data_IF_692648596442
#
_entry.id   IF_692648596442
#
_cell.length_a   1.000
_cell.length_b   1.000
_cell.length_c   1.000
_cell.angle_alpha   90.00
_cell.angle_beta   90.00
_cell.angle_gamma   90.00
#
_symmetry.space_group_name_H-M   'P 1'
#
loop_
_entity.id
_entity.type
_entity.pdbx_description
1 polymer ?
#
# COMPACT_ATOMS: atom_id res chain seq x y z
N UNK A 1 -16.16 22.01 18.87
CA UNK A 1 -16.07 20.66 17.97
C UNK A 1 -14.46 20.52 17.96
N UNK A 2 -14.01 19.99 18.45
CA UNK A 2 -12.22 19.71 18.43
C UNK A 2 -11.79 19.63 16.76
N UNK A 3 -11.17 20.33 15.65
CA UNK A 3 -10.54 20.07 14.59
C UNK A 3 -10.01 18.56 15.10
N UNK A 4 -10.60 17.55 14.55
CA UNK A 4 -9.57 16.39 14.27
C UNK A 4 -8.87 16.53 13.19
N UNK A 5 -7.29 16.63 13.11
CA UNK A 5 -6.27 16.68 12.14
C UNK A 5 -6.52 16.04 10.70
N UNK A 6 -8.03 15.18 10.63
CA UNK A 6 -8.46 14.87 9.54
C UNK A 6 -9.66 15.81 9.14
N UNK A 7 -10.41 16.27 9.87
CA UNK A 7 -11.17 17.55 9.18
C UNK A 7 -10.52 18.34 8.74
N UNK A 8 -9.03 18.60 9.71
CA UNK A 8 -8.40 20.03 8.67
C UNK A 8 -7.49 19.98 7.66
N UNK A 9 -7.02 18.47 7.44
CA UNK A 9 -6.69 18.05 5.63
C UNK A 9 -7.86 17.55 4.89
N UNK A 10 -9.21 17.70 5.42
CA UNK A 10 -10.01 17.36 4.26
C UNK A 10 -10.96 18.67 3.79
N UNK A 11 -11.20 19.76 4.62
CA UNK A 11 -12.08 21.30 4.72
C UNK A 11 -11.23 21.85 3.95
N UNK A 12 -11.86 22.93 3.63
CA UNK A 12 -11.26 24.16 3.45
C UNK A 12 -9.96 24.92 3.53
N UNK A 13 -9.74 24.47 5.24
CA UNK A 13 -8.32 25.12 5.36
C UNK A 13 -7.16 24.70 5.36
N UNK A 14 -7.27 23.28 4.64
CA UNK A 14 -6.50 22.67 3.81
C UNK A 14 -4.94 23.56 3.23
N UNK A 15 -6.23 24.27 2.42
CA UNK A 15 -5.53 25.28 1.36
C UNK A 15 -5.17 26.45 1.96
N UNK A 16 -4.82 26.96 2.84
CA UNK A 16 -4.28 28.22 3.89
C UNK A 16 -2.84 27.45 4.29
N UNK A 17 -3.15 26.59 4.55
CA UNK A 17 -1.82 25.67 5.46
C UNK A 17 -1.06 25.17 3.83
N UNK A 18 -1.62 24.80 2.58
CA UNK A 18 -0.77 24.67 1.73
C UNK A 18 -0.06 25.42 1.08
N UNK A 19 -0.97 26.66 0.73
CA UNK A 19 -0.55 27.77 0.39
C UNK A 19 0.52 28.39 0.54
N UNK A 20 0.57 28.79 2.22
CA UNK A 20 1.80 28.82 2.87
C UNK A 20 2.55 28.42 2.93
N UNK A 21 2.93 26.96 2.74
CA UNK A 21 4.62 26.05 2.23
C UNK A 21 4.99 26.23 1.32
N UNK A 22 4.06 26.83 -0.12
CA UNK A 22 4.22 27.17 -1.18
C UNK A 22 4.55 28.74 -1.38
N UNK A 23 3.76 29.20 -1.07
CA UNK A 23 4.54 30.64 -0.86
C UNK A 23 5.84 31.15 -0.84
N UNK A 24 6.60 30.11 0.16
CA UNK A 24 8.01 30.56 0.49
C UNK A 24 8.65 30.00 -0.32
N UNK A 25 8.70 29.81 -2.08
CA UNK A 25 9.14 29.83 -3.38
C UNK A 25 8.83 31.23 -3.51
N UNK A 26 7.83 31.67 -3.84
CA UNK A 26 7.49 32.34 -4.39
C UNK A 26 5.84 32.15 -5.29
N UNK A 27 5.77 30.78 -5.29
CA UNK A 27 4.46 30.75 -6.06
C UNK A 27 3.20 30.59 -5.05
N UNK A 28 1.99 30.90 -6.42
CA UNK A 28 0.97 30.62 -5.64
C UNK A 28 0.24 29.66 -6.23
N UNK A 29 -0.68 29.30 -5.04
CA UNK A 29 -1.90 27.78 -5.35
C UNK A 29 -2.90 28.53 -6.25
N UNK A 30 -3.47 27.99 -7.65
CA UNK A 30 -4.36 28.38 -8.20
C UNK A 30 -5.98 27.07 -7.75
N UNK A 31 -4.61 26.32 -7.77
CA UNK A 31 -6.37 25.03 -7.39
C UNK A 31 -5.50 24.22 -6.15
N UNK A 32 -6.56 23.70 -5.85
CA UNK A 32 -6.13 22.12 -5.11
C UNK A 32 -6.89 21.05 -4.87
N UNK A 33 -6.22 19.85 -5.22
CA UNK A 33 -7.31 18.75 -5.19
C UNK A 33 -6.86 17.86 -4.18
N UNK A 34 -7.10 17.29 -3.45
CA UNK A 34 -7.18 16.43 -2.45
C UNK A 34 -7.02 14.61 -3.28
N UNK A 35 -5.70 14.22 -3.68
CA UNK A 35 -5.80 12.87 -4.25
C UNK A 35 -6.15 11.96 -3.65
N UNK A 36 -5.00 11.59 -2.31
CA UNK A 36 -5.55 10.59 -1.20
C UNK A 36 -5.24 10.91 0.41
N UNK A 37 -5.87 10.17 1.14
CA UNK A 37 -5.51 10.86 2.13
C UNK A 37 -5.81 8.74 3.46
N UNK A 38 -4.29 8.78 4.44
CA UNK A 38 -4.56 8.42 5.35
C UNK A 38 -4.38 8.61 6.81
N UNK A 39 -4.93 7.16 7.47
CA UNK A 39 -5.45 8.35 8.92
C UNK A 39 -4.44 6.94 9.70
N UNK A 40 -3.91 6.99 11.01
CA UNK A 40 -3.12 6.00 12.06
C UNK A 40 -4.10 5.77 12.97
N UNK A 41 -4.04 4.48 13.42
CA UNK A 41 -5.04 4.81 14.61
C UNK A 41 -4.41 5.31 15.86
N UNK A 42 -3.60 6.19 16.05
CA UNK A 42 -3.39 7.29 17.42
C UNK A 42 -4.43 8.84 16.58
N UNK A 43 -4.89 8.67 15.06
CA UNK A 43 -5.05 10.04 14.33
C UNK A 43 -4.56 10.79 13.66
N UNK A 44 -3.52 10.39 13.46
CA UNK A 44 -2.19 11.33 12.97
C UNK A 44 -2.69 10.98 11.38
N UNK A 45 -3.06 11.92 10.54
CA UNK A 45 -3.41 11.78 9.16
C UNK A 45 -1.81 12.51 8.22
N UNK A 46 -2.22 11.82 7.02
CA UNK A 46 -1.41 12.17 5.82
C UNK A 46 -2.56 12.17 4.51
N UNK A 47 -1.73 13.47 3.69
CA UNK A 47 -2.86 13.68 2.41
C UNK A 47 -2.32 14.35 1.59
N UNK A 48 -2.34 13.79 0.64
CA UNK A 48 -1.80 13.99 -1.00
C UNK A 48 -2.35 14.66 -1.58
N UNK A 49 -1.74 15.83 -2.04
CA UNK A 49 -2.71 17.00 -3.13
C UNK A 49 -2.28 17.01 -4.45
N UNK A 50 -2.46 17.60 -5.02
CA UNK A 50 -2.35 18.32 -6.45
C UNK A 50 -2.62 19.74 -6.37
N UNK A 51 -1.77 20.07 -6.67
CA UNK A 51 -1.71 22.11 -6.50
C UNK A 51 -1.57 22.09 -8.01
N UNK A 52 -2.85 23.37 -8.71
CA UNK A 52 -1.87 23.80 -9.74
C UNK A 52 -1.50 25.08 -8.86
N UNK A 53 -0.16 25.40 -9.73
CA UNK A 53 0.38 26.67 -9.48
C UNK A 53 0.69 27.41 -10.29
N UNK A 54 1.20 28.59 -9.61
CA UNK A 54 1.64 29.98 -10.89
C UNK A 54 3.22 30.27 -10.49
N UNK A 55 4.05 29.97 -11.48
CA UNK A 55 5.46 30.53 -10.82
C UNK A 55 5.75 31.88 -10.54
N UNK A 56 6.96 32.78 -10.09
CA UNK A 56 6.96 33.70 -10.29
C UNK A 56 7.41 34.49 -11.45
N UNK A 57 7.90 33.62 -12.36
CA UNK A 57 7.68 33.94 -14.01
C UNK A 57 6.80 34.07 -14.88
N UNK A 58 5.64 33.29 -14.11
CA UNK A 58 4.09 33.42 -14.45
C UNK A 58 3.83 32.26 -15.16
N UNK A 59 4.94 31.24 -15.25
CA UNK A 59 4.56 29.99 -15.47
C UNK A 59 3.66 29.15 -14.69
N UNK A 60 3.02 28.40 -15.34
CA UNK A 60 1.51 27.77 -14.47
C UNK A 60 1.59 26.34 -14.84
N UNK A 61 1.95 25.40 -13.73
CA UNK A 61 2.03 23.70 -13.52
C UNK A 61 1.54 23.14 -12.48
N UNK A 62 1.44 21.78 -12.59
CA UNK A 62 0.87 21.16 -11.21
C UNK A 62 1.97 20.43 -10.86
N UNK A 63 1.98 20.28 -8.88
CA UNK A 63 2.70 20.33 -7.75
C UNK A 63 1.99 19.03 -7.14
N UNK A 64 2.91 18.17 -6.97
CA UNK A 64 2.07 16.88 -5.83
C UNK A 64 2.33 17.27 -4.78
N UNK A 65 1.69 17.94 -3.35
CA UNK A 65 2.45 17.69 -2.37
C UNK A 65 1.81 16.78 -1.08
N UNK A 66 2.57 16.82 -0.04
CA UNK A 66 2.01 15.96 0.78
C UNK A 66 1.69 17.07 2.29
N UNK A 67 0.82 16.77 2.47
CA UNK A 67 0.82 17.06 4.08
C UNK A 67 0.62 16.04 5.05
N UNK A 68 1.19 16.29 6.31
CA UNK A 68 0.92 15.24 7.51
C UNK A 68 0.92 15.84 8.87
N UNK A 69 0.40 15.11 9.79
CA UNK A 69 0.10 15.71 10.97
C UNK A 69 0.55 13.91 12.22
N UNK A 70 1.09 14.84 13.55
CA UNK A 70 1.85 13.96 14.39
C UNK A 70 2.40 13.21 14.24
N UNK A 71 2.54 11.65 14.11
CA UNK A 71 3.55 10.52 13.95
C UNK A 71 3.57 10.49 12.72
N UNK A 72 3.18 10.86 11.53
CA UNK A 72 3.40 11.01 10.41
C UNK A 72 4.36 12.43 9.72
N UNK A 73 4.58 13.18 10.22
CA UNK A 73 5.66 14.43 10.00
C UNK A 73 7.11 13.92 10.06
N UNK A 74 7.87 13.59 8.84
CA UNK A 74 9.13 13.13 9.06
C UNK A 74 10.04 14.47 9.88
N UNK A 75 11.63 13.96 10.55
CA UNK A 75 11.55 14.81 10.96
C UNK A 75 12.74 16.15 10.53
N UNK A 76 12.76 16.18 9.25
CA UNK A 76 13.52 16.93 8.29
C UNK A 76 12.12 17.66 7.45
N UNK A 77 10.71 17.44 7.84
CA UNK A 77 10.05 17.51 6.87
C UNK A 77 9.89 19.88 7.03
N UNK A 78 9.14 20.75 6.21
CA UNK A 78 9.01 22.14 6.79
C UNK A 78 7.48 21.83 7.22
N UNK A 79 7.26 22.12 8.72
CA UNK A 79 6.56 22.61 9.66
C UNK A 79 5.98 23.84 9.25
N UNK A 80 4.36 23.80 8.98
CA UNK A 80 3.61 24.96 9.46
C UNK A 80 2.62 24.62 10.53
N UNK A 81 2.81 25.48 11.83
CA UNK A 81 2.04 25.61 13.21
C UNK A 81 1.21 27.07 13.05
N UNK A 82 0.12 26.08 12.93
CA UNK A 82 -1.30 26.97 13.08
C UNK A 82 -2.24 26.81 14.07
N UNK A 83 -3.19 27.78 14.98
CA UNK A 83 -4.22 27.55 15.90
C UNK A 83 -5.68 27.09 14.52
N UNK A 84 -5.73 26.58 14.15
CA UNK A 84 -7.10 26.50 13.21
C UNK A 84 -8.67 26.09 14.34
N UNK A 85 -9.63 27.01 14.18
CA UNK A 85 -10.60 26.53 15.40
C UNK A 85 -10.03 26.90 17.20
N UNK A 86 -8.75 27.42 17.19
CA UNK A 86 -8.55 27.38 18.88
C UNK A 86 -7.70 26.48 19.10
N UNK A 87 -7.27 25.37 17.74
CA UNK A 87 -6.48 24.07 18.54
C UNK A 87 -4.79 23.67 17.90
N UNK A 88 -3.85 24.29 18.54
CA UNK A 88 -2.56 24.31 17.76
C UNK A 88 -2.33 23.00 17.02
N UNK A 89 -2.25 23.20 15.59
CA UNK A 89 -2.02 21.92 14.86
C UNK A 89 -0.35 22.23 14.26
N UNK A 90 0.60 20.89 14.27
CA UNK A 90 1.38 21.29 13.45
C UNK A 90 1.46 20.78 12.23
N UNK A 91 1.38 20.70 10.79
CA UNK A 91 1.28 19.94 9.72
C UNK A 91 2.95 19.98 8.73
N UNK A 92 3.50 18.88 8.84
CA UNK A 92 4.85 18.56 7.97
C UNK A 92 4.14 18.73 6.37
N UNK A 93 4.65 20.30 5.43
CA UNK A 93 4.24 20.04 4.19
C UNK A 93 5.38 19.80 3.33
N UNK A 94 5.37 19.16 1.84
CA UNK A 94 6.92 19.06 1.29
C UNK A 94 6.21 18.70 -0.04
N UNK A 95 7.22 18.77 -1.24
CA UNK A 95 6.74 18.51 -2.45
C UNK A 95 6.76 17.02 -2.89
N UNK A 96 6.77 16.07 -3.42
CA UNK A 96 6.81 14.71 -3.32
C UNK A 96 8.21 15.04 -3.94
N UNK A 97 8.87 15.51 -4.66
CA UNK A 97 10.14 14.83 -5.28
C UNK A 97 11.19 15.29 -4.41
N UNK A 98 10.91 16.27 -2.99
CA UNK A 98 11.45 16.97 -2.71
C UNK A 98 11.18 15.82 -0.79
N UNK A 99 10.69 14.31 -0.79
CA UNK A 99 9.68 13.98 0.61
C UNK A 99 10.82 13.85 1.13
N UNK A 100 11.24 14.22 2.44
CA UNK A 100 12.26 14.02 3.60
C UNK A 100 12.70 13.09 4.42
N UNK A 101 11.67 12.01 3.83
CA UNK A 101 12.33 10.17 4.31
C UNK A 101 12.64 9.73 2.81
N UNK A 102 12.59 9.94 1.80
CA UNK A 102 13.14 9.36 0.68
C UNK A 102 13.66 10.43 -0.64
N UNK A 103 14.96 11.25 -0.42
CA UNK A 103 15.68 11.67 -0.77
C UNK A 103 16.26 11.29 -2.27
N UNK A 104 16.07 10.07 -2.55
CA UNK A 104 16.24 9.28 -3.75
C UNK A 104 15.21 10.18 -5.32
N UNK A 105 14.40 10.22 -4.80
CA UNK A 105 12.76 10.72 -4.97
C UNK A 105 13.10 11.78 -5.88
N UNK A 106 14.18 12.93 -5.79
CA UNK A 106 14.69 13.71 -6.65
C UNK A 106 14.98 13.44 -8.00
N UNK A 107 15.29 12.06 -8.36
CA UNK A 107 15.69 11.39 -10.12
C UNK A 107 13.98 11.80 -10.51
N UNK A 108 13.29 12.38 -9.84
CA UNK A 108 12.07 12.35 -10.74
C UNK A 108 11.63 14.00 -11.47
N UNK A 109 12.81 14.32 -10.93
CA UNK A 109 12.75 15.79 -11.83
C UNK A 109 13.87 16.12 -12.55
N UNK A 110 15.23 14.89 -12.68
CA UNK A 110 16.54 14.47 -13.13
C UNK A 110 16.75 13.86 -13.77
N UNK A 111 16.14 13.27 -15.34
CA UNK A 111 16.40 12.63 -15.96
C UNK A 111 17.72 12.53 -16.21
N UNK A 112 18.85 12.93 -16.34
CA UNK A 112 19.84 12.03 -16.36
C UNK A 112 20.68 11.54 -15.33
N UNK A 113 20.19 12.15 -14.03
CA UNK A 113 20.64 11.20 -12.69
C UNK A 113 20.34 9.74 -12.80
N UNK A 114 19.33 9.46 -13.67
CA UNK A 114 18.36 8.16 -14.12
C UNK A 114 19.18 7.00 -14.81
N UNK A 115 19.84 8.10 -16.20
CA UNK A 115 20.36 7.54 -17.20
C UNK A 115 21.79 6.83 -16.42
N UNK A 116 22.14 7.81 -15.69
CA UNK A 116 23.82 7.74 -14.72
C UNK A 116 23.73 6.54 -14.08
N UNK A 117 22.39 6.59 -13.24
CA UNK A 117 22.19 5.37 -12.62
C UNK A 117 22.26 3.76 -13.36
N UNK A 118 21.49 3.74 -14.58
CA UNK A 118 21.41 2.58 -15.28
C UNK A 118 22.88 2.28 -15.39
N UNK A 119 23.84 3.55 -16.21
CA UNK A 119 24.65 3.12 -16.98
C UNK A 119 25.85 2.88 -15.97
N UNK A 120 25.80 3.03 -14.42
CA UNK A 120 26.75 2.35 -13.63
C UNK A 120 26.32 1.05 -13.45
N UNK A 121 25.16 0.61 -13.55
CA UNK A 121 24.68 -0.70 -13.55
C UNK A 121 25.09 -1.70 -14.78
N UNK A 122 25.69 -1.19 -15.57
CA UNK A 122 25.92 -2.06 -17.12
C UNK A 122 24.46 -1.60 -17.60
N UNK A 123 23.53 -1.03 -17.62
CA UNK A 123 22.22 -0.88 -18.46
C UNK A 123 22.55 0.18 -19.68
N UNK A 124 22.54 -0.01 -20.73
CA UNK A 124 22.74 0.53 -21.79
C UNK A 124 21.32 1.05 -21.82
N UNK A 125 20.61 2.18 -21.88
CA UNK A 125 19.08 2.80 -22.56
C UNK A 125 19.45 2.79 -24.39
N UNK A 126 18.93 2.65 -25.13
CA UNK A 126 18.30 3.19 -26.33
C UNK A 126 17.99 4.43 -26.55
N UNK A 127 17.53 5.31 -25.89
CA UNK A 127 17.28 6.76 -25.91
C UNK A 127 17.00 7.17 -24.87
N UNK A 128 16.60 8.29 -25.01
CA UNK A 128 16.33 9.60 -23.05
C UNK A 128 15.30 8.42 -22.01
N UNK A 129 15.78 8.36 -21.10
CA UNK A 129 14.86 8.01 -20.10
C UNK A 129 13.13 8.31 -20.02
N UNK A 130 11.74 7.82 -19.65
CA UNK A 130 11.11 8.57 -19.22
C UNK A 130 10.81 7.87 -18.01
N UNK A 131 10.69 8.57 -17.16
CA UNK A 131 10.26 7.98 -15.11
C UNK A 131 8.78 8.13 -15.53
N UNK A 132 8.51 7.51 -14.80
CA UNK A 132 6.86 7.78 -14.54
C UNK A 132 6.38 7.19 -13.08
N UNK A 133 6.16 7.71 -12.06
CA UNK A 133 5.53 7.57 -11.02
C UNK A 133 4.37 7.00 -10.87
N UNK A 134 5.01 5.29 -10.59
CA UNK A 134 3.23 4.50 -10.54
C UNK A 134 3.31 3.76 -9.04
N UNK A 135 4.02 4.06 -7.70
CA UNK A 135 3.05 4.22 -7.03
C UNK A 135 4.23 5.11 -6.08
N UNK A 136 3.12 6.07 -5.20
CA UNK A 136 3.95 6.42 -4.03
C UNK A 136 3.20 6.39 -2.82
N UNK A 137 4.19 5.81 -2.12
CA UNK A 137 3.09 6.31 0.16
C UNK A 137 4.34 7.15 0.56
N UNK A 138 3.86 8.58 1.02
CA UNK A 138 4.66 9.25 1.28
C UNK A 138 5.19 8.80 2.65
N UNK A 139 6.77 9.79 2.44
CA UNK A 139 7.56 9.06 3.57
C UNK A 139 8.17 7.69 3.79
N UNK A 140 7.71 6.58 2.94
CA UNK A 140 7.41 5.35 3.42
C UNK A 140 8.60 4.87 1.96
N UNK A 141 7.68 4.95 0.88
CA UNK A 141 8.72 4.40 -0.44
C UNK A 141 7.76 4.63 -1.91
N UNK A 142 8.53 4.70 -3.02
CA UNK A 142 7.80 5.15 -4.05
C UNK A 142 8.28 3.97 -5.19
N UNK A 143 7.54 3.91 -5.97
CA UNK A 143 8.32 2.58 -7.15
C UNK A 143 8.42 3.65 -8.48
N UNK A 144 8.86 3.85 -9.45
CA UNK A 144 9.61 5.00 -10.65
C UNK A 144 9.34 3.63 -11.76
N UNK A 145 8.68 3.45 -12.93
CA UNK A 145 8.95 2.90 -13.79
C UNK A 145 9.68 3.78 -14.70
N UNK A 146 11.05 3.37 -14.65
CA UNK A 146 11.74 3.89 -16.13
C UNK A 146 11.81 3.20 -17.36
N UNK A 147 11.73 3.95 -18.74
CA UNK A 147 11.89 3.09 -19.78
C UNK A 147 12.33 3.91 -21.07
N UNK A 148 12.95 2.86 -21.66
CA UNK A 148 13.53 3.78 -22.79
C UNK A 148 13.15 3.89 -24.34
N UNK A 149 11.37 3.44 -23.89
CA UNK A 149 10.78 3.02 -25.19
C UNK A 149 10.62 1.86 -25.68
N UNK A 150 11.69 1.26 -25.39
CA UNK A 150 12.23 -0.75 -25.76
C UNK A 150 11.52 -1.74 -23.90
N UNK A 151 12.68 -1.18 -22.97
CA UNK A 151 12.63 -1.73 -22.08
C UNK A 151 12.45 -0.72 -21.26
N UNK A 152 11.87 -1.75 -19.98
CA UNK A 152 11.45 -0.98 -18.93
C UNK A 152 11.96 -1.88 -17.95
N UNK A 153 12.23 -0.72 -16.79
CA UNK A 153 13.05 -0.86 -15.12
C UNK A 153 12.05 -0.20 -14.04
N UNK A 154 12.09 -0.83 -12.77
CA UNK A 154 11.18 -0.39 -11.89
C UNK A 154 12.76 0.40 -11.02
N UNK A 155 12.74 1.43 -10.28
CA UNK A 155 13.07 1.90 -9.27
C UNK A 155 12.52 2.35 -7.98
N UNK A 156 12.50 1.35 -6.85
CA UNK A 156 12.34 1.10 -5.99
C UNK A 156 13.05 2.25 -4.81
N UNK A 157 12.15 3.76 -4.82
CA UNK A 157 12.51 4.52 -3.55
C UNK A 157 12.28 4.50 -2.35
N UNK A 158 13.11 4.29 -1.36
CA UNK A 158 13.08 3.86 0.16
C UNK A 158 13.82 4.83 0.96
N UNK A 159 13.37 4.69 1.91
CA UNK A 159 14.49 5.62 2.99
C UNK A 159 15.74 4.76 2.83
N UNK A 160 16.99 6.07 3.24
CA UNK A 160 18.07 4.69 2.78
C UNK A 160 18.67 3.79 4.16
N UNK A 161 18.10 4.07 5.70
CA UNK A 161 18.58 2.85 6.40
C UNK A 161 17.37 1.50 5.68
N UNK A 162 16.70 1.82 5.24
CA UNK A 162 15.57 0.54 4.83
C UNK A 162 16.43 -0.30 3.20
N UNK A 163 16.97 0.29 2.77
CA UNK A 163 17.70 -0.16 0.84
C UNK A 163 18.49 -1.20 1.24
N UNK A 164 19.35 -1.39 2.23
CA UNK A 164 20.06 -2.75 2.77
C UNK A 164 19.36 -3.73 3.02
N UNK A 165 17.91 -3.52 3.85
CA UNK A 165 17.47 -5.07 4.27
C UNK A 165 15.98 -5.04 2.84
N UNK A 166 16.06 -4.38 1.81
CA UNK A 166 15.38 -4.83 0.34
C UNK A 166 16.55 -5.27 -0.25
N UNK A 167 17.16 -5.00 -0.49
CA UNK A 167 18.37 -5.77 -1.14
C UNK A 167 18.33 -7.09 -0.57
N UNK A 168 18.79 -7.68 0.60
CA UNK A 168 18.93 -8.79 1.48
C UNK A 168 17.77 -9.27 0.79
N UNK A 169 16.35 -9.23 0.83
CA UNK A 169 15.77 -9.93 0.49
C UNK A 169 15.46 -10.47 -0.61
N UNK A 170 15.64 -9.65 -1.94
CA UNK A 170 15.78 -10.06 -3.41
C UNK A 170 16.79 -11.00 -3.15
N UNK A 171 18.07 -10.83 -2.66
CA UNK A 171 19.26 -11.63 -3.07
C UNK A 171 18.87 -13.14 -2.33
N UNK A 172 18.09 -13.09 -0.98
CA UNK A 172 18.01 -14.19 -0.42
C UNK A 172 16.59 -15.22 -1.50
N UNK A 173 15.89 -14.25 -1.87
CA UNK A 173 14.38 -15.06 -2.55
C UNK A 173 14.96 -15.05 -4.32
N UNK A 174 15.60 -14.33 -4.84
CA UNK A 174 16.24 -14.92 -6.55
C UNK A 174 15.99 -15.70 -6.85
N UNK A 175 17.12 -16.68 -6.28
CA UNK A 175 17.73 -18.02 -6.61
C UNK A 175 16.61 -19.01 -6.25
N UNK A 176 15.91 -18.84 -5.51
CA UNK A 176 14.95 -20.32 -5.41
C UNK A 176 13.39 -19.66 -6.30
N UNK A 177 13.00 -18.15 -6.13
CA UNK A 177 11.50 -17.76 -6.58
C UNK A 177 11.57 -16.91 -7.73
N UNK A 178 10.87 -16.79 -8.61
CA UNK A 178 10.71 -15.82 -9.48
C UNK A 178 10.26 -14.36 -9.34
N UNK A 179 11.16 -13.67 -8.05
CA UNK A 179 11.49 -12.57 -7.86
C UNK A 179 12.42 -11.80 -8.66
N UNK A 180 12.21 -10.51 -9.26
CA UNK A 180 13.47 -9.60 -10.23
C UNK A 180 14.83 -9.97 -9.26
N UNK A 181 15.54 -9.89 -10.25
CA UNK A 181 16.84 -9.92 -9.20
C UNK A 181 17.22 -8.14 -9.08
N UNK A 182 17.88 -7.44 -7.86
CA UNK A 182 18.22 -6.32 -7.87
C UNK A 182 19.53 -6.22 -8.83
N UNK A 183 19.79 -5.07 -9.56
CA UNK A 183 20.29 -4.73 -10.41
C UNK A 183 21.38 -3.59 -9.55
N UNK A 184 20.95 -3.14 -8.99
CA UNK A 184 22.03 -1.66 -8.24
C UNK A 184 21.05 -1.29 -7.37
N UNK A 185 21.46 -0.74 -6.42
CA UNK A 185 21.24 0.27 -5.33
C UNK A 185 21.96 1.35 -5.10
N UNK A 186 21.88 2.19 -4.29
CA UNK A 186 22.93 3.72 -3.98
C UNK A 186 22.23 4.27 -2.70
N UNK A 187 23.64 4.81 -2.24
CA UNK A 187 23.00 5.29 -0.43
C UNK A 187 22.27 6.34 -0.64
N UNK A 188 21.26 6.80 -1.63
CA UNK A 188 20.35 8.00 -1.19
C UNK A 188 19.07 7.17 -1.24
N UNK A 189 18.90 5.78 -1.37
CA UNK A 189 17.86 4.67 -1.15
C UNK A 189 17.23 4.37 -2.22
N UNK A 190 17.87 4.00 -2.99
CA UNK A 190 17.35 3.82 -4.84
C UNK A 190 17.66 2.04 -4.96
N UNK A 191 16.56 0.96 -5.58
CA UNK A 191 16.93 -0.24 -5.35
C UNK A 191 16.51 -0.25 -7.40
N UNK A 192 17.42 -0.41 -8.02
CA UNK A 192 16.88 -0.80 -9.68
C UNK A 192 16.62 -2.47 -9.66
N UNK A 193 15.15 -2.71 -10.25
CA UNK A 193 14.83 -3.67 -10.71
C UNK A 193 14.46 -3.95 -11.99
N UNK A 194 14.63 -5.17 -12.68
CA UNK A 194 14.35 -5.36 -14.29
C UNK A 194 12.93 -5.41 -14.02
N UNK A 195 12.31 -5.12 -15.14
CA UNK A 195 10.58 -5.55 -15.48
C UNK A 195 10.63 -7.29 -15.13
N UNK A 196 9.46 -7.40 -14.46
CA UNK A 196 9.30 -8.63 -13.80
C UNK A 196 7.95 -8.98 -14.76
N UNK A 197 8.55 -10.20 -15.66
CA UNK A 197 7.21 -11.02 -16.66
C UNK A 197 6.16 -11.95 -16.45
N UNK A 198 5.52 -11.06 -16.99
CA UNK A 198 3.64 -11.91 -17.19
C UNK A 198 2.86 -10.67 -16.90
N UNK A 199 1.44 -11.06 -16.31
CA UNK A 199 0.67 -10.32 -15.90
C UNK A 199 0.32 -10.62 -14.45
N UNK A 200 -0.36 -9.55 -14.08
CA UNK A 200 -1.13 -8.92 -12.91
C UNK A 200 -2.14 -10.30 -12.65
N UNK A 201 -2.23 -11.67 -11.53
CA UNK A 201 -2.86 -12.16 -11.13
C UNK A 201 -4.45 -11.41 -11.28
N UNK A 202 -4.49 -10.08 -10.54
CA UNK A 202 -5.34 -9.66 -10.36
C UNK A 202 -5.64 -9.39 -11.86
N UNK A 203 -5.49 -8.75 -12.65
CA UNK A 203 -5.84 -8.37 -14.33
C UNK A 203 -6.53 -9.63 -14.72
N UNK A 204 -5.71 -10.91 -14.71
CA UNK A 204 -6.61 -12.07 -14.95
C UNK A 204 -7.93 -11.95 -14.33
N UNK A 205 -8.07 -12.02 -13.11
CA UNK A 205 -9.18 -12.27 -12.33
C UNK A 205 -10.41 -11.04 -12.34
N UNK A 206 -10.02 -9.82 -13.02
CA UNK A 206 -11.20 -8.92 -13.43
C UNK A 206 -11.18 -8.86 -15.23
N UNK A 207 -10.79 -9.88 -16.01
CA UNK A 207 -11.06 -10.31 -17.40
C UNK A 207 -12.18 -10.31 -17.62
N UNK A 208 -13.51 -9.59 -18.18
CA UNK A 208 -14.47 -9.90 -18.19
C UNK A 208 -14.11 -10.50 -19.62
N UNK A 209 -13.40 -10.31 -20.34
CA UNK A 209 -13.71 -10.60 -21.88
C UNK A 209 -12.67 -12.10 -21.87
N UNK A 210 -13.41 -13.02 -22.22
CA UNK A 210 -13.76 -14.13 -21.99
C UNK A 210 -12.41 -14.98 -21.21
N UNK A 211 -13.41 -15.45 -19.81
CA UNK A 211 -12.59 -15.95 -18.83
C UNK A 211 -12.08 -17.21 -19.14
N UNK A 212 -12.75 -17.93 -19.71
CA UNK A 212 -12.56 -19.38 -19.63
C UNK A 212 -11.41 -19.52 -20.61
N UNK A 213 -10.44 -18.64 -21.48
CA UNK A 213 -9.54 -18.57 -22.43
C UNK A 213 -8.39 -18.56 -21.50
N UNK A 214 -7.97 -17.85 -21.03
CA UNK A 214 -7.12 -17.89 -19.87
C UNK A 214 -6.75 -18.52 -18.90
N UNK A 215 -6.16 -19.88 -18.48
CA UNK A 215 -6.15 -20.58 -17.27
C UNK A 215 -5.68 -19.74 -16.09
N UNK A 216 -5.74 -20.02 -15.29
CA UNK A 216 -5.03 -19.45 -13.71
C UNK A 216 -4.45 -20.65 -13.13
N UNK A 217 -3.35 -20.00 -12.18
CA UNK A 217 -2.39 -20.91 -11.67
C UNK A 217 -3.41 -22.02 -10.69
N UNK A 218 -2.91 -23.07 -10.18
CA UNK A 218 -3.81 -24.08 -9.84
C UNK A 218 -3.35 -23.46 -7.92
N UNK A 219 -4.19 -23.31 -7.27
CA UNK A 219 -3.98 -22.78 -5.63
C UNK A 219 -2.61 -23.73 -5.59
N UNK A 220 -2.44 -24.97 -5.83
CA UNK A 220 -0.95 -25.52 -5.60
C UNK A 220 0.24 -25.13 -5.57
N UNK A 221 0.19 -24.60 -6.98
CA UNK A 221 1.52 -23.29 -8.03
C UNK A 221 2.03 -22.28 -6.83
N UNK A 222 0.85 -21.77 -6.22
CA UNK A 222 0.66 -20.30 -5.29
C UNK A 222 1.28 -21.03 -4.00
N UNK A 223 0.93 -21.99 -4.02
CA UNK A 223 2.01 -22.92 -2.52
C UNK A 223 3.00 -22.88 -2.61
N UNK A 224 3.44 -22.94 -4.13
CA UNK A 224 5.15 -23.98 -3.98
C UNK A 224 5.62 -22.47 -4.24
N UNK A 225 4.98 -21.31 -4.12
CA UNK A 225 5.95 -20.21 -3.93
C UNK A 225 6.37 -19.87 -2.26
N UNK A 226 5.44 -20.10 -1.61
CA UNK A 226 5.39 -20.08 -0.02
C UNK A 226 6.35 -20.98 0.36
N UNK A 227 6.77 -22.18 -0.31
CA UNK A 227 7.46 -23.55 0.16
C UNK A 227 8.89 -23.20 -0.18
N UNK A 228 8.78 -22.65 -1.27
CA UNK A 228 10.42 -22.38 -1.67
C UNK A 228 10.66 -20.76 -0.91
N UNK A 229 9.91 -20.30 0.17
CA UNK A 229 10.82 -19.13 1.03
C UNK A 229 11.79 -19.44 1.37
N UNK A 230 13.26 -19.36 1.68
CA UNK A 230 14.22 -19.35 2.38
C UNK A 230 14.21 -19.13 3.90
N UNK A 231 14.82 -20.53 4.70
CA UNK A 231 14.67 -20.35 5.76
C UNK A 231 15.55 -19.35 6.66
N UNK A 232 16.45 -18.66 5.72
CA UNK A 232 17.46 -17.65 6.08
C UNK A 232 16.50 -15.90 6.16
N UNK A 233 15.06 -16.11 6.01
CA UNK A 233 14.47 -15.16 6.26
C UNK A 233 14.16 -14.94 7.43
N UNK A 234 14.20 -16.08 8.27
CA UNK A 234 13.78 -16.33 9.88
C UNK A 234 14.41 -15.45 10.60
N UNK A 235 16.06 -14.86 10.05
CA UNK A 235 16.85 -13.75 10.62
C UNK A 235 16.54 -12.77 11.15
N UNK A 236 15.33 -12.29 9.73
CA UNK A 236 15.16 -10.64 9.87
C UNK A 236 14.16 -10.78 10.87
N UNK A 237 14.31 -9.22 11.18
CA UNK A 237 13.03 -8.82 12.03
C UNK A 237 11.99 -9.07 11.92
N UNK A 238 11.09 -9.33 12.39
CA UNK A 238 9.62 -10.05 12.38
C UNK A 238 8.82 -8.95 12.18
N UNK A 239 7.84 -9.12 11.72
CA UNK A 239 6.56 -8.08 11.74
C UNK A 239 5.55 -8.50 12.30
N UNK A 240 4.54 -7.78 12.56
CA UNK A 240 3.38 -7.92 13.55
C UNK A 240 2.49 -8.43 12.56
N UNK A 241 2.07 -9.52 13.19
CA UNK A 241 0.90 -10.02 11.96
C UNK A 241 -0.35 -9.52 12.15
N UNK A 242 -1.52 -9.86 10.58
CA UNK A 242 -2.86 -9.42 10.48
C UNK A 242 -3.24 -9.25 11.86
N UNK A 243 -3.71 -10.49 13.25
CA UNK A 243 -3.99 -10.00 13.97
C UNK A 243 -3.63 -9.01 15.36
N UNK A 244 -2.82 -8.82 15.21
CA UNK A 244 -1.82 -7.97 15.88
C UNK A 244 -2.40 -6.46 15.65
N UNK A 245 -2.69 -6.62 13.74
CA UNK A 245 -3.36 -5.04 13.65
C UNK A 245 -4.95 -4.77 13.67
N UNK A 246 -5.50 -5.92 13.82
CA UNK A 246 -7.22 -5.94 14.03
C UNK A 246 -7.82 -5.14 14.51
N UNK A 247 -7.24 -4.45 16.00
CA UNK A 247 -7.79 -3.27 16.51
C UNK A 247 -7.76 -1.90 16.21
N UNK A 248 -6.07 -1.97 15.13
CA UNK A 248 -5.89 -0.42 14.83
C UNK A 248 -6.63 -0.14 13.74
N UNK A 249 -6.97 -1.78 12.88
CA UNK A 249 -7.72 -1.05 11.40
C UNK A 249 -9.39 -1.10 12.15
N UNK A 250 -9.67 -1.49 12.96
CA UNK A 250 -11.18 -1.01 13.36
C UNK A 250 -11.20 0.63 14.17
N UNK A 251 -10.14 0.75 14.70
CA UNK A 251 -9.84 2.34 15.41
C UNK A 251 -9.73 3.28 14.10
N UNK A 252 -8.86 2.94 12.96
CA UNK A 252 -8.99 3.62 11.62
C UNK A 252 -9.88 4.09 10.83
N UNK A 253 -11.25 3.07 11.01
CA UNK A 253 -12.68 3.09 9.98
C UNK A 253 -13.18 4.00 11.07
N UNK A 254 -13.68 3.84 12.31
CA UNK A 254 -13.78 4.68 13.33
C UNK A 254 -13.75 5.90 13.01
N UNK A 255 -12.68 6.30 13.31
CA UNK A 255 -11.98 7.33 12.90
C UNK A 255 -12.60 8.16 11.92
N UNK A 256 -12.42 7.51 10.75
CA UNK A 256 -12.94 7.57 9.06
C UNK A 256 -14.46 8.43 9.22
N UNK A 257 -15.15 7.35 9.94
CA UNK A 257 -16.59 7.48 9.74
C UNK A 257 -17.36 8.64 10.74
N UNK A 258 -16.26 8.86 12.24
CA UNK A 258 -16.85 9.98 12.89
C UNK A 258 -16.33 11.48 12.51
N UNK A 259 -15.27 11.12 11.55
CA UNK A 259 -14.51 12.58 10.80
C UNK A 259 -15.34 12.60 9.51
N UNK A 260 -16.11 12.26 9.12
CA UNK A 260 -16.69 12.47 7.60
C UNK A 260 -18.19 13.36 8.15
N UNK A 261 -18.23 14.20 7.66
CA UNK A 261 -19.44 15.25 7.87
C UNK A 261 -20.78 14.48 7.22
N UNK A 262 -20.53 14.08 5.66
CA UNK A 262 -21.82 13.06 5.15
C UNK A 262 -21.65 11.80 5.69
N UNK A 263 -21.16 11.41 6.58
CA UNK A 263 -21.52 10.24 6.91
C UNK A 263 -22.72 10.78 8.64
N UNK A 264 -23.80 10.06 8.61
CA UNK A 264 -24.92 10.14 9.40
C UNK A 264 -24.10 9.46 10.68
N UNK A 265 -24.72 10.04 11.90
CA UNK A 265 -24.20 9.36 13.37
C UNK A 265 -24.35 8.21 13.24
N UNK A 266 -25.45 7.78 13.21
CA UNK A 266 -26.23 6.19 13.42
C UNK A 266 -25.37 5.07 12.82
N UNK A 267 -25.16 6.09 11.42
CA UNK A 267 -24.18 4.85 10.18
C UNK A 267 -22.89 4.77 11.01
N UNK A 268 -22.22 6.04 11.29
CA UNK A 268 -20.59 5.84 11.73
C UNK A 268 -21.04 4.93 13.24
N UNK A 269 -21.90 5.05 13.88
CA UNK A 269 -21.98 4.21 15.34
C UNK A 269 -21.93 2.43 14.85
N UNK A 270 -23.00 2.54 13.95
CA UNK A 270 -23.17 1.11 13.52
C UNK A 270 -22.21 0.29 12.57
N UNK A 271 -21.06 1.02 12.18
CA UNK A 271 -19.61 0.70 11.46
C UNK A 271 -18.83 0.47 12.39
N UNK A 272 -18.47 1.21 13.64
CA UNK A 272 -17.96 1.24 14.58
C UNK A 272 -18.62 -0.09 15.82
N UNK A 273 -19.91 -0.14 15.68
CA UNK A 273 -20.19 -1.54 16.39
C UNK A 273 -19.99 -2.56 15.35
N UNK A 274 -20.03 -2.57 14.45
CA UNK A 274 -19.68 -4.00 13.74
C UNK A 274 -18.34 -4.34 13.87
N UNK A 275 -17.86 -3.18 13.33
CA UNK A 275 -16.17 -3.34 13.25
C UNK A 275 -15.95 -4.47 15.33
N UNK A 276 -16.23 -3.29 15.84
CA UNK A 276 -15.91 -4.09 17.43
C UNK A 276 -16.37 -5.22 17.48
N UNK A 277 -17.77 -5.82 17.28
CA UNK A 277 -17.91 -7.18 17.25
C UNK A 277 -17.18 -8.37 16.37
N UNK A 278 -16.24 -7.91 15.47
CA UNK A 278 -15.82 -8.28 14.43
C UNK A 278 -14.30 -8.49 14.99
N UNK A 279 -13.88 -7.67 16.01
CA UNK A 279 -12.16 -7.84 16.53
C UNK A 279 -12.84 -9.09 17.68
N UNK A 280 -13.79 -8.57 18.23
CA UNK A 280 -13.82 -9.46 19.81
C UNK A 280 -14.16 -10.68 19.30
N UNK A 281 -14.74 -11.48 18.13
CA UNK A 281 -14.14 -12.57 17.91
C UNK A 281 -13.13 -13.14 16.99
N UNK A 282 -12.28 -12.32 16.18
CA UNK A 282 -11.15 -12.52 15.77
C UNK A 282 -9.80 -12.54 16.91
N UNK A 283 -10.51 -11.86 17.92
CA UNK A 283 -9.33 -12.03 19.14
C UNK A 283 -9.69 -12.99 20.03
N UNK A 284 -10.65 -14.06 19.91
CA UNK A 284 -10.69 -14.64 20.82
C UNK A 284 -9.93 -15.70 20.66
N UNK A 285 -9.33 -16.26 22.46
CA UNK A 285 -7.81 -17.06 21.99
C UNK A 285 -8.36 -18.11 21.34
N UNK A 286 -6.67 -18.40 20.58
CA UNK A 286 -6.91 -19.68 20.03
C UNK A 286 -5.93 -20.59 20.84
N UNK A 287 -6.32 -21.83 21.11
CA UNK A 287 -5.10 -22.65 21.89
C UNK A 287 -4.00 -22.91 21.26
N UNK A 288 -3.62 -22.56 19.96
CA UNK A 288 -2.31 -23.35 19.30
C UNK A 288 -1.86 -22.01 18.51
N UNK A 289 -1.01 -21.21 18.71
CA UNK A 289 -0.43 -20.44 17.66
C UNK A 289 0.80 -21.59 17.29
N UNK A 290 0.55 -21.08 15.94
CA UNK A 290 1.86 -21.67 14.81
C UNK A 290 3.21 -21.52 14.99
N UNK A 291 4.12 -22.27 15.06
CA UNK A 291 5.39 -22.34 15.35
C UNK A 291 5.69 -20.60 13.69
N UNK A 292 6.67 -19.55 14.10
CA UNK A 292 7.16 -18.97 13.15
C UNK A 292 7.66 -19.87 11.86
N UNK A 293 7.66 -19.33 10.67
CA UNK A 293 7.53 -19.80 9.13
C UNK A 293 8.16 -18.48 8.40
N UNK A 294 9.08 -18.96 7.32
CA UNK A 294 9.69 -18.17 6.27
C UNK A 294 8.03 -17.57 5.79
N UNK A 295 7.34 -16.42 5.68
CA UNK A 295 6.38 -15.83 4.62
C UNK A 295 6.85 -14.78 3.86
N UNK A 296 5.96 -14.50 3.21
CA UNK A 296 6.33 -13.33 2.31
C UNK A 296 5.06 -11.62 2.88
N UNK A 297 4.53 -12.23 4.01
CA UNK A 297 3.70 -10.89 4.49
C UNK A 297 2.70 -9.98 3.94
N UNK A 298 2.60 -10.25 3.08
CA UNK A 298 1.97 -9.34 2.15
C UNK A 298 1.14 -9.87 0.82
N UNK A 299 0.71 -11.17 0.89
CA UNK A 299 0.65 -12.15 -0.29
C UNK A 299 -0.37 -11.90 -1.08
N UNK A 300 -0.97 -11.36 -1.22
CA UNK A 300 -2.24 -11.47 -2.50
C UNK A 300 -2.00 -11.55 -3.78
N UNK A 301 -3.18 -11.47 -4.79
CA UNK A 301 -3.22 -11.14 -6.25
C UNK A 301 -2.84 -10.09 -6.91
N UNK A 302 -2.33 -9.47 -6.35
CA UNK A 302 -1.11 -8.40 -6.98
C UNK A 302 0.11 -8.40 -6.90
N UNK A 303 0.60 -9.38 -5.75
CA UNK A 303 1.95 -9.67 -5.57
C UNK A 303 2.39 -10.87 -6.77
N UNK A 304 1.22 -11.34 -7.45
CA UNK A 304 1.80 -12.74 -8.26
C UNK A 304 1.60 -12.16 -10.04
N UNK A 305 2.85 -12.49 -10.66
CA UNK A 305 2.61 -12.48 -12.00
C UNK A 305 2.12 -13.67 -12.89
N UNK A 306 1.50 -13.62 -13.70
CA UNK A 306 1.45 -15.07 -14.77
C UNK A 306 0.90 -14.79 -16.01
N UNK A 307 2.08 -16.09 -16.44
CA UNK A 307 1.56 -16.37 -18.22
C UNK A 307 0.70 -17.67 -18.36
N UNK A 308 -0.65 -17.25 -18.70
CA UNK A 308 -1.33 -18.52 -18.63
C UNK A 308 -1.52 -18.94 -16.76
N UNK A 309 -1.81 -20.19 -17.06
CA UNK A 309 -1.49 -20.93 -15.70
C UNK A 309 -0.27 -20.78 -14.89
N UNK A 310 1.22 -20.57 -15.67
CA UNK A 310 2.29 -20.42 -15.32
C UNK A 310 2.77 -19.35 -14.46
N UNK A 311 2.80 -19.47 -13.38
CA UNK A 311 3.55 -18.04 -12.59
C UNK A 311 4.53 -17.67 -12.57
N UNK A 312 5.14 -16.69 -13.11
CA UNK A 312 6.19 -15.55 -14.13
C UNK A 312 6.52 -15.00 -13.09
N UNK A 313 6.28 -14.26 -12.12
CA UNK A 313 6.86 -13.41 -11.11
C UNK A 313 5.82 -12.96 -9.82
N UNK A 314 6.73 -12.61 -8.80
CA UNK A 314 6.54 -12.55 -7.47
C UNK A 314 7.20 -11.28 -7.00
N UNK A 315 6.12 -10.48 -6.61
CA UNK A 315 6.30 -8.48 -6.27
C UNK A 315 6.50 -8.82 -4.93
N UNK A 316 6.78 -7.42 -4.67
CA UNK A 316 6.83 -6.71 -3.46
C UNK A 316 7.17 -7.31 -2.00
N UNK A 317 8.13 -7.74 -1.96
CA UNK A 317 8.99 -9.01 -1.25
C UNK A 317 9.58 -8.43 -0.09
N UNK A 318 9.36 -7.31 -0.01
CA UNK A 318 9.58 -5.88 1.15
C UNK A 318 9.56 -6.15 2.91
N UNK A 319 8.12 -7.57 2.93
CA UNK A 319 7.70 -7.67 4.06
C UNK A 319 8.13 -9.55 4.65
N UNK A 320 8.65 -9.76 3.40
CA UNK A 320 9.32 -10.79 3.51
C UNK A 320 10.22 -11.33 4.57
N UNK A 321 10.29 -12.30 5.59
CA UNK A 321 10.33 -12.32 6.61
C UNK A 321 10.25 -13.86 7.68
N UNK A 322 10.03 -13.95 9.49
CA UNK A 322 9.54 -14.72 9.81
C UNK A 322 8.23 -14.46 10.29
N UNK A 323 7.03 -15.30 10.24
CA UNK A 323 5.56 -14.87 10.12
C UNK A 323 5.37 -16.35 10.42
N UNK A 324 3.23 -16.33 10.42
CA UNK A 324 2.71 -17.61 10.39
C UNK A 324 1.93 -17.77 8.78
N UNK A 325 2.50 -18.84 8.01
CA UNK A 325 1.64 -19.49 7.24
C UNK A 325 0.32 -19.30 7.16
N UNK A 326 -0.66 -18.97 7.99
CA UNK A 326 -1.46 -18.80 8.03
C UNK A 326 -2.07 -17.63 7.57
N UNK A 327 -1.18 -16.20 7.41
CA UNK A 327 -1.54 -14.81 7.38
C UNK A 327 -1.01 -14.63 6.04
N UNK A 328 -0.32 -15.77 5.34
CA UNK A 328 -0.32 -15.16 4.07
C UNK A 328 -1.51 -15.87 3.32
N UNK A 329 -2.14 -16.93 3.39
CA UNK A 329 -3.51 -17.80 2.80
C UNK A 329 -4.43 -16.75 3.25
N UNK A 330 -4.60 -16.28 4.23
CA UNK A 330 -5.95 -15.59 4.90
C UNK A 330 -5.52 -14.34 4.14
N UNK A 331 -4.38 -13.39 3.85
CA UNK A 331 -4.09 -12.29 3.03
C UNK A 331 -4.60 -12.39 1.87
N UNK A 332 -4.41 -13.33 0.87
CA UNK A 332 -4.73 -13.99 -0.45
C UNK A 332 -6.38 -14.35 -0.75
N UNK A 333 -6.58 -15.19 0.69
CA UNK A 333 -8.31 -15.12 0.49
C UNK A 333 -9.14 -13.77 0.75
N UNK A 334 -8.54 -13.40 1.94
CA UNK A 334 -9.35 -12.17 1.97
C UNK A 334 -9.59 -11.10 1.13
N UNK A 335 -8.06 -10.56 0.69
CA UNK A 335 -8.28 -9.75 -0.84
C UNK A 335 -9.05 -10.61 -1.87
N UNK A 336 -8.86 -11.57 -2.37
CA UNK A 336 -9.92 -12.69 -3.20
C UNK A 336 -11.29 -12.30 -2.69
N UNK A 337 -11.55 -12.57 -2.07
CA UNK A 337 -13.34 -12.56 -1.23
C UNK A 337 -13.93 -10.96 -1.26
N UNK A 338 -12.84 -10.13 -1.06
CA UNK A 338 -13.46 -8.26 -1.41
C UNK A 338 -13.50 -8.42 -2.89
N UNK A 339 -12.32 -9.10 -3.63
CA UNK A 339 -12.70 -8.46 -5.40
C UNK A 339 -14.12 -9.41 -5.71
N UNK A 340 -14.36 -10.43 -5.59
CA UNK A 340 -14.99 -11.50 -5.63
C UNK A 340 -16.56 -10.75 -5.00
N UNK A 341 -16.42 -9.74 -4.45
CA UNK A 341 -17.79 -9.14 -4.30
C UNK A 341 -18.76 -8.52 -5.74
N UNK A 342 -17.80 -8.11 -6.55
CA UNK A 342 -17.74 -7.79 -8.36
C UNK A 342 -17.27 -8.95 -9.11
N UNK A 343 -16.59 -9.47 -8.73
CA UNK A 343 -15.99 -10.06 -9.61
C UNK A 343 -15.84 -11.80 -9.97
N UNK A 344 -16.76 -12.13 -10.33
CA UNK A 344 -17.43 -13.60 -10.41
C UNK A 344 -16.08 -14.45 -10.68
N UNK A 345 -15.43 -14.23 -11.51
CA UNK A 345 -14.04 -15.15 -11.11
C UNK A 345 -13.34 -15.20 -10.34
N UNK A 346 -12.66 -13.87 -9.22
CA UNK A 346 -12.35 -13.69 -8.33
C UNK A 346 -13.05 -14.51 -7.24
N UNK A 347 -14.21 -14.55 -6.92
CA UNK A 347 -14.99 -15.24 -6.01
C UNK A 347 -14.65 -16.70 -6.08
N UNK A 348 -14.84 -17.46 -7.74
CA UNK A 348 -14.63 -19.24 -7.95
C UNK A 348 -12.91 -19.39 -7.68
N UNK A 349 -12.23 -18.62 -7.79
CA UNK A 349 -10.35 -18.36 -7.65
C UNK A 349 -10.51 -18.71 -5.75
N UNK A 350 -11.10 -18.30 -5.19
CA UNK A 350 -11.21 -17.97 -3.54
C UNK A 350 -11.57 -18.91 -3.08
N UNK A 351 -13.13 -19.60 -3.92
CA UNK A 351 -13.43 -20.75 -3.32
C UNK A 351 -12.39 -21.89 -3.83
N UNK A 352 -11.58 -21.74 -4.49
CA UNK A 352 -10.77 -22.85 -4.94
C UNK A 352 -9.30 -22.38 -3.91
N UNK A 353 -9.24 -21.82 -3.31
CA UNK A 353 -7.78 -21.39 -2.83
C UNK A 353 -8.13 -21.52 -1.67
N UNK A 354 -9.02 -21.41 -0.85
CA UNK A 354 -9.92 -21.56 0.31
C UNK A 354 -9.93 -22.94 0.32
N UNK A 355 -10.78 -24.04 -0.25
CA UNK A 355 -10.58 -25.55 0.02
C UNK A 355 -9.45 -25.74 -0.03
N UNK A 356 -8.30 -25.12 -0.66
CA UNK A 356 -6.98 -26.46 -0.41
C UNK A 356 -6.37 -25.37 0.76
N UNK A 357 -6.33 -24.47 1.31
CA UNK A 357 -6.18 -23.86 1.94
C UNK A 357 -6.44 -24.60 4.12
N UNK A 358 -7.51 -24.76 3.54
CA UNK A 358 -8.25 -25.81 4.54
C UNK A 358 -7.96 -27.17 4.84
N UNK A 359 -7.21 -27.57 3.73
CA UNK A 359 -6.54 -28.84 3.71
C UNK A 359 -5.47 -29.18 4.70
N UNK A 360 -4.90 -27.84 4.94
CA UNK A 360 -3.12 -27.54 5.19
C UNK A 360 -3.36 -26.83 6.74
N UNK A 361 -4.45 -25.93 6.95
CA UNK A 361 -4.58 -24.88 8.39
C UNK A 361 -5.75 -25.43 8.79
N UNK A 362 -6.01 -25.42 9.74
CA UNK A 362 -7.47 -25.37 11.04
C UNK A 362 -8.09 -24.36 9.92
N UNK A 363 -9.43 -25.05 9.70
CA UNK A 363 -10.27 -23.95 8.83
C UNK A 363 -10.53 -22.25 9.95
N UNK A 364 -10.80 -23.19 11.16
CA UNK A 364 -11.46 -21.49 12.10
C UNK A 364 -9.76 -20.78 12.52
N UNK A 365 -8.66 -21.14 12.22
CA UNK A 365 -7.25 -20.41 12.46
C UNK A 365 -7.53 -19.54 11.09
N UNK A 366 -8.00 -20.27 9.94
CA UNK A 366 -8.22 -19.02 9.02
C UNK A 366 -8.74 -18.49 8.39
N UNK A 367 -10.16 -18.79 8.30
CA UNK A 367 -11.20 -17.93 8.55
C UNK A 367 -10.97 -16.57 9.00
N UNK A 368 -10.62 -17.38 10.46
CA UNK A 368 -10.51 -15.76 11.56
C UNK A 368 -9.10 -14.73 11.26
N UNK A 369 -8.37 -15.03 10.32
CA UNK A 369 -7.41 -14.27 10.20
C UNK A 369 -8.01 -13.60 8.63
N UNK A 370 -8.45 -14.38 8.13
CA UNK A 370 -9.49 -13.70 6.40
C UNK A 370 -10.50 -12.56 7.17
N UNK A 371 -10.98 -12.94 8.13
CA UNK A 371 -11.99 -12.19 8.76
C UNK A 371 -11.11 -10.58 9.42
N UNK A 372 -10.08 -10.74 10.06
CA UNK A 372 -9.16 -9.65 10.15
C UNK A 372 -8.58 -8.81 9.19
N UNK A 373 -8.10 -9.60 7.62
CA UNK A 373 -7.62 -9.01 6.53
C UNK A 373 -8.56 -7.97 6.00
N UNK A 374 -10.45 -8.64 5.75
CA UNK A 374 -11.07 -8.08 5.56
C UNK A 374 -11.28 -6.70 6.05
N UNK A 375 -11.67 -6.90 7.42
CA UNK A 375 -11.48 -5.78 7.99
C UNK A 375 -10.43 -4.28 8.22
N UNK A 376 -9.74 -5.42 7.87
CA UNK A 376 -7.70 -4.07 7.71
C UNK A 376 -8.39 -3.49 6.13
N UNK A 377 -9.62 -4.32 5.20
CA UNK A 377 -9.61 -3.68 4.12
C UNK A 377 -11.20 -2.24 4.57
N UNK A 378 -11.91 -2.60 5.30
CA UNK A 378 -12.88 -1.71 5.34
C UNK A 378 -12.80 -0.39 5.12
N UNK A 379 -11.60 0.24 5.59
CA UNK A 379 -11.56 1.55 5.13
C UNK A 379 -10.87 1.99 3.98
N UNK A 380 -10.90 1.17 2.96
CA UNK A 380 -9.66 1.50 1.75
C UNK A 380 -11.02 2.22 0.87
N UNK A 381 -12.06 2.04 1.12
CA UNK A 381 -13.14 3.04 -0.34
C UNK A 381 -12.98 4.42 0.75
N UNK A 382 -13.01 4.44 1.47
CA UNK A 382 -12.35 6.09 1.88
C UNK A 382 -11.31 6.61 1.50
N UNK A 383 -10.17 5.95 1.72
CA UNK A 383 -8.23 6.33 1.17
C UNK A 383 -8.72 6.43 0.18
N UNK A 384 -9.47 5.83 -0.62
CA UNK A 384 -9.38 6.03 -1.96
C UNK A 384 -10.63 6.81 -2.93
N UNK A 385 -11.60 7.89 -2.17
CA UNK A 385 -12.13 9.03 -2.45
C UNK A 385 -13.59 8.69 -3.07
N UNK A 386 -14.18 6.98 -2.55
CA UNK A 386 -15.67 6.75 -2.99
C UNK A 386 -16.30 7.75 -2.12
N UNK A 387 -17.13 7.99 -3.44
CA UNK A 387 -18.38 8.99 -2.72
C UNK A 387 -19.19 8.11 -1.86
N UNK A 388 -19.59 6.94 -2.45
CA UNK A 388 -20.52 5.92 -1.13
C UNK A 388 -19.60 5.24 -0.42
N UNK A 389 -18.44 5.64 -0.08
CA UNK A 389 -17.40 4.69 1.08
C UNK A 389 -18.13 4.23 1.95
N UNK A 390 -19.26 4.93 2.92
CA UNK A 390 -19.58 4.22 3.97
C UNK A 390 -20.22 2.55 3.67
N UNK A 391 -21.27 2.87 2.78
CA UNK A 391 -21.81 1.45 1.96
C UNK A 391 -20.39 0.60 2.03
N UNK A 392 -20.06 0.77 1.16
CA UNK A 392 -18.76 -0.55 0.68
C UNK A 392 -18.12 -0.59 2.10
N UNK A 393 -17.05 -0.25 2.84
CA UNK A 393 -17.02 -0.42 4.16
C UNK A 393 -18.01 -1.12 4.72
N UNK A 394 -19.53 -0.83 5.09
CA UNK A 394 -20.76 -1.76 5.56
C UNK A 394 -20.66 -3.16 4.75
N UNK A 395 -20.35 -3.45 3.44
CA UNK A 395 -19.90 -4.49 2.72
C UNK A 395 -19.30 -5.50 3.09
N UNK A 396 -18.25 -4.74 3.40
CA UNK A 396 -16.54 -5.27 4.02
C UNK A 396 -16.68 -5.25 5.35
N UNK A 397 -17.53 -5.01 6.31
CA UNK A 397 -17.86 -6.01 7.36
C UNK A 397 -18.67 -6.72 7.88
N UNK A 398 -19.75 -6.55 6.78
CA UNK A 398 -20.47 -7.92 6.54
C UNK A 398 -19.94 -9.41 6.25
N UNK A 399 -18.99 -8.93 5.14
CA UNK A 399 -18.30 -10.03 4.44
C UNK A 399 -17.36 -10.48 5.63
N UNK A 400 -16.88 -9.67 6.54
CA UNK A 400 -15.97 -10.13 7.51
C UNK A 400 -16.77 -10.81 8.57
N UNK A 401 -18.27 -11.06 8.67
CA UNK A 401 -18.92 -11.33 9.64
C UNK A 401 -18.97 -12.77 9.23
N UNK A 402 -19.10 -12.68 7.58
CA UNK A 402 -19.70 -14.25 6.98
C UNK A 402 -18.27 -14.91 7.26
N UNK A 403 -17.30 -14.69 7.09
CA UNK A 403 -15.77 -15.38 7.47
C UNK A 403 -15.57 -16.43 9.03
N UNK A 404 -16.29 -15.60 10.03
CA UNK A 404 -16.53 -15.99 11.58
C UNK A 404 -17.81 -17.40 11.93
#
# INVERSE_FOLDING_TARGET
>A
MAITPLTLLLGAHAEHVLAAAIGEGGASVEELRLADIRVQPSGAVRARYIAGVRHPDGSRGHEALVAATGAYIPTSATVVAGEPLGERVEVGVWRVAQDPALPGLRMVEDPERVADLLSAHNVALAGPPRVLVRAYRPAQRAVLEVSDGRCRWFVKVVNPAAAAGLRLRHDLLAPRLPVPPVLGDTSDGLVLLPEACGTLLRERLICDRQPDLVELPAPADVEKLLDALPIELMRLPSRRSILHRVQESAEVLRICAESDPAVPASLAAKLTSEATGVVEQVLTPSEQAEPPVPVHGDFYHNQVLTDGSRITGLLDVDTAGPGERADDWATMIGYLSVLGISQARARRYCGAALAYAERRIDPRVLRRRTAAVVLGLASAPFRARLDDWPSHAADRLALAREWL
#
